data_IF_846893769461
#
_entry.id   IF_846893769461
#
_cell.length_a   1.000
_cell.length_b   1.000
_cell.length_c   1.000
_cell.angle_alpha   90.00
_cell.angle_beta   90.00
_cell.angle_gamma   90.00
#
_symmetry.space_group_name_H-M   'P 1'
#
loop_
_entity.id
_entity.type
_entity.pdbx_description
1 polymer ?
#
# COMPACT_ATOMS: atom_id res chain seq x y z
N UNK A 1 -4.52 6.88 11.34
CA UNK A 1 -4.49 8.09 10.23
C UNK A 1 -6.19 8.46 10.21
N UNK A 2 -6.63 9.59 10.75
CA UNK A 2 -8.04 9.59 10.02
C UNK A 2 -9.16 9.11 9.77
N UNK A 3 -9.77 8.98 10.21
CA UNK A 3 -10.98 7.96 9.54
C UNK A 3 -11.40 8.29 8.40
N UNK A 4 -11.84 9.27 7.75
CA UNK A 4 -12.08 9.81 6.44
C UNK A 4 -11.02 9.89 5.44
N UNK A 5 -9.73 10.49 5.93
CA UNK A 5 -8.25 9.56 4.89
C UNK A 5 -8.12 8.25 4.52
N UNK A 6 -8.59 7.95 5.83
CA UNK A 6 -8.42 6.20 5.81
C UNK A 6 -9.22 5.76 4.51
N UNK A 7 -10.90 5.91 4.83
CA UNK A 7 -11.25 5.69 4.05
C UNK A 7 -11.29 5.77 2.05
N UNK A 8 -11.04 7.16 2.31
CA UNK A 8 -10.84 7.53 0.68
C UNK A 8 -9.47 7.09 0.37
N UNK A 9 -8.73 6.95 1.20
CA UNK A 9 -7.56 6.15 0.44
C UNK A 9 -7.81 4.46 0.01
N UNK A 10 -8.25 4.03 1.02
CA UNK A 10 -9.02 2.38 0.85
C UNK A 10 -10.43 2.42 -0.57
N UNK A 11 -10.84 3.24 -0.93
CA UNK A 11 -11.49 3.38 -1.90
C UNK A 11 -10.61 3.62 -3.28
N UNK A 12 -9.94 4.65 -2.98
CA UNK A 12 -8.84 4.78 -3.92
C UNK A 12 -8.00 3.62 -4.86
N UNK A 13 -7.33 2.95 -3.15
CA UNK A 13 -6.60 1.48 -3.92
C UNK A 13 -7.58 0.77 -4.24
N UNK A 14 -8.36 0.30 -3.84
CA UNK A 14 -9.28 -0.18 -4.68
C UNK A 14 -10.11 -0.39 -5.97
N UNK A 15 -10.00 0.77 -6.36
CA UNK A 15 -10.31 1.08 -7.29
C UNK A 15 -9.32 1.02 -8.56
N UNK A 16 -8.22 1.50 -7.93
CA UNK A 16 -6.75 1.21 -8.85
C UNK A 16 -6.86 -0.27 -9.11
N UNK A 17 -6.60 -0.83 -7.95
CA UNK A 17 -6.65 -2.41 -7.88
C UNK A 17 -7.42 -3.41 -9.13
N UNK A 18 -8.72 -3.00 -8.99
CA UNK A 18 -9.73 -3.25 -10.18
C UNK A 18 -8.93 -3.24 -11.68
N UNK A 19 -8.43 -1.55 -12.49
CA UNK A 19 -7.78 -1.93 -13.03
C UNK A 19 -6.80 -2.44 -13.48
N UNK A 20 -5.86 -2.44 -12.19
CA UNK A 20 -4.48 -3.72 -12.41
C UNK A 20 -5.10 -4.75 -12.88
N UNK A 21 -3.89 -5.74 -13.43
CA UNK A 21 -4.25 -6.79 -13.70
C UNK A 21 -2.05 -7.25 -13.74
N UNK A 22 -1.67 -7.38 -12.88
CA UNK A 22 -0.24 -8.30 -12.68
C UNK A 22 0.01 -8.21 -11.28
N UNK A 23 0.79 -9.37 -11.33
CA UNK A 23 1.39 -9.85 -9.91
C UNK A 23 2.45 -9.26 -9.12
N UNK A 24 2.60 -8.05 -8.93
CA UNK A 24 3.36 -7.29 -8.14
C UNK A 24 3.47 -6.86 -7.04
N UNK A 25 3.99 -6.70 -6.47
CA UNK A 25 3.90 -6.86 -4.57
C UNK A 25 3.08 -5.62 -4.19
N UNK A 26 2.87 -4.89 -5.12
CA UNK A 26 1.86 -3.15 -5.45
C UNK A 26 0.64 -4.01 -5.74
N UNK A 27 0.72 -4.48 -6.63
CA UNK A 27 -0.71 -5.45 -7.23
C UNK A 27 -1.55 -6.24 -6.22
N UNK A 28 -0.78 -6.56 -5.62
CA UNK A 28 -0.94 -7.90 -4.44
C UNK A 28 -1.90 -7.30 -3.16
N UNK A 29 -0.91 -5.88 -2.53
CA UNK A 29 -1.12 -5.37 -1.40
C UNK A 29 -2.61 -4.17 -1.98
N UNK A 30 -2.83 -3.95 -3.00
CA UNK A 30 -3.78 -3.45 -4.06
C UNK A 30 -5.18 -4.27 -3.62
N UNK A 31 -4.95 -5.58 -4.15
CA UNK A 31 -5.40 -6.75 -4.07
C UNK A 31 -6.43 -6.89 -2.55
N UNK A 32 -5.23 -7.16 -1.82
CA UNK A 32 -5.68 -7.12 -0.52
C UNK A 32 -6.75 -6.56 0.15
N UNK A 33 -6.16 -4.79 -0.59
CA UNK A 33 -7.73 -3.94 0.11
C UNK A 33 -8.60 -4.34 -0.48
N UNK A 34 -9.08 -4.41 -2.04
CA UNK A 34 -9.88 -4.88 -2.62
C UNK A 34 -10.53 -5.59 -1.58
N UNK A 35 -10.16 -7.17 -1.75
CA UNK A 35 -11.05 -8.06 -1.43
C UNK A 35 -11.33 -7.88 0.25
N UNK A 36 -10.40 -7.34 1.53
CA UNK A 36 -11.41 -7.16 2.54
C UNK A 36 -12.69 -6.26 2.20
N UNK A 37 -12.45 -5.10 1.23
CA UNK A 37 -13.70 -4.11 1.56
C UNK A 37 -14.57 -5.28 0.20
N UNK A 38 -14.18 -5.80 -0.88
CA UNK A 38 -15.26 -6.95 -1.17
C UNK A 38 -16.32 -8.01 -0.19
N UNK A 39 -15.21 -8.93 0.93
CA UNK A 39 -15.51 -9.54 1.59
C UNK A 39 -16.48 -8.73 2.79
N UNK A 40 -16.27 -7.63 3.52
CA UNK A 40 -17.07 -6.64 4.25
C UNK A 40 -18.25 -6.13 3.73
N UNK A 41 -18.24 -5.67 2.53
CA UNK A 41 -19.28 -4.81 1.45
C UNK A 41 -19.83 -6.11 0.78
N UNK A 42 -19.78 -7.10 1.05
CA UNK A 42 -20.71 -8.26 0.51
C UNK A 42 -21.84 -8.43 0.50
N UNK A 43 -22.88 -8.31 -0.20
CA UNK A 43 -24.22 -7.73 -0.48
C UNK A 43 -24.96 -6.98 -0.27
N UNK A 44 -23.80 -5.67 0.81
CA UNK A 44 -24.64 -4.19 0.26
C UNK A 44 -24.41 -3.40 -0.70
N UNK A 45 -23.03 -3.91 -1.38
CA UNK A 45 -22.77 -2.75 -2.56
C UNK A 45 -21.43 -3.46 -2.93
N UNK A 46 -21.92 -3.66 -4.93
CA UNK A 46 -20.71 -4.25 -5.36
C UNK A 46 -19.77 -3.23 -5.66
N UNK A 47 -18.64 -3.32 -5.38
CA UNK A 47 -17.21 -2.17 -5.46
C UNK A 47 -17.08 -2.26 -6.98
N UNK A 48 -17.28 -2.88 -7.75
CA UNK A 48 -17.03 -2.62 -9.60
C UNK A 48 -18.11 -1.98 -10.17
N UNK A 49 -18.04 -0.40 -10.62
CA UNK A 49 -18.76 0.00 -11.05
C UNK A 49 -20.24 0.86 -10.12
N UNK A 50 -20.17 0.70 -8.70
CA UNK A 50 -20.18 1.47 -8.11
C UNK A 50 -19.61 3.05 -7.78
N UNK A 51 -20.66 4.17 -7.73
CA UNK A 51 -20.23 5.80 -7.19
C UNK A 51 -19.47 5.57 -6.36
N UNK A 52 -18.09 6.56 -6.52
CA UNK A 52 -17.13 6.66 -5.42
C UNK A 52 -17.78 7.39 -3.82
N UNK A 53 -18.14 7.75 -4.35
CA UNK A 53 -19.09 8.57 -2.80
C UNK A 53 -19.83 7.77 -1.88
N UNK A 54 -20.57 6.47 -2.76
CA UNK A 54 -21.26 5.34 -2.28
C UNK A 54 -20.26 4.59 -1.33
N UNK A 55 -19.59 4.16 -2.00
CA UNK A 55 -18.41 3.66 -1.10
C UNK A 55 -17.55 3.96 -0.16
N UNK A 56 -17.65 5.26 -0.44
CA UNK A 56 -16.61 5.99 1.04
C UNK A 56 -17.75 6.01 1.91
N UNK A 57 -18.62 6.27 1.76
CA UNK A 57 -20.23 6.30 2.38
C UNK A 57 -20.42 4.98 3.35
N UNK A 58 -20.08 3.68 2.56
CA UNK A 58 -20.70 2.32 3.37
C UNK A 58 -19.34 2.00 3.98
N UNK A 59 -18.05 2.39 3.59
CA UNK A 59 -16.91 1.98 4.14
C UNK A 59 -16.67 3.02 5.73
N UNK A 60 -17.04 3.81 5.33
CA UNK A 60 -17.41 4.51 6.52
C UNK A 60 -18.06 4.40 7.68
N UNK A 61 -19.23 4.21 7.50
CA UNK A 61 -20.55 3.33 8.26
C UNK A 61 -19.85 2.19 8.37
N UNK A 62 -19.16 1.08 7.82
CA UNK A 62 -19.04 -0.06 8.37
C UNK A 62 -17.55 0.05 9.52
N UNK A 63 -16.74 0.93 9.11
CA UNK A 63 -15.41 1.07 9.93
C UNK A 63 -15.60 1.81 11.29
N UNK A 64 -16.89 2.61 11.51
CA UNK A 64 -17.33 2.99 12.65
C UNK A 64 -17.97 2.18 13.36
N UNK A 65 -19.37 1.14 12.84
CA UNK A 65 -19.45 -0.42 13.43
C UNK A 65 -18.49 -1.39 13.91
N UNK A 66 -17.45 -1.63 13.43
CA UNK A 66 -16.56 -2.48 13.45
C UNK A 66 -15.64 -2.40 13.13
N UNK A 67 -14.38 -1.89 14.77
CA UNK A 67 -13.53 -1.29 14.75
C UNK A 67 -12.21 -1.94 14.44
N UNK A 68 -12.05 -3.50 14.05
CA UNK A 68 -11.41 -4.34 13.59
C UNK A 68 -11.24 -4.31 12.03
N UNK A 69 -12.20 -3.94 11.30
CA UNK A 69 -12.32 -3.78 10.26
C UNK A 69 -11.59 -2.26 9.70
N UNK A 70 -11.69 -1.40 10.90
CA UNK A 70 -11.29 0.20 10.77
C UNK A 70 -9.42 -0.23 10.46
N UNK A 71 -9.09 -1.25 11.21
CA UNK A 71 -7.51 -1.52 12.28
C UNK A 71 -6.92 -2.49 10.81
N UNK A 72 -7.47 -3.23 10.27
CA UNK A 72 -7.00 -4.48 9.06
C UNK A 72 -7.35 -3.13 7.62
N UNK A 73 -8.12 -2.30 7.65
CA UNK A 73 -8.15 -1.22 6.82
C UNK A 73 -6.98 -0.60 6.64
N UNK A 74 -6.81 0.04 7.70
CA UNK A 74 -5.35 0.93 8.17
C UNK A 74 -3.87 0.16 7.82
N UNK A 75 -4.22 -1.04 8.50
CA UNK A 75 -2.80 -2.06 8.15
C UNK A 75 -2.84 -2.08 6.29
N UNK A 76 -3.85 -2.31 5.91
CA UNK A 76 -3.49 -2.71 4.48
C UNK A 76 -2.63 -1.28 3.80
N UNK A 77 -3.66 -0.35 3.98
CA UNK A 77 -3.04 0.61 3.38
C UNK A 77 -2.18 1.25 3.57
N UNK A 78 -1.63 1.42 5.03
CA UNK A 78 -0.35 1.53 4.93
C UNK A 78 0.56 0.68 4.52
N UNK A 79 0.41 -0.73 4.72
CA UNK A 79 1.42 -1.34 3.92
C UNK A 79 1.51 -1.07 2.48
N UNK A 80 0.22 -0.98 1.72
CA UNK A 80 0.57 -0.03 0.11
C UNK A 80 0.94 0.90 -0.11
N UNK A 81 1.34 1.76 1.05
CA UNK A 81 2.02 3.21 0.87
C UNK A 81 3.50 2.80 1.44
N UNK A 82 3.87 1.69 2.24
CA UNK A 82 4.78 1.74 2.57
C UNK A 82 5.48 1.04 0.69
N UNK A 83 5.29 -0.01 0.39
CA UNK A 83 5.10 -0.48 -0.95
C UNK A 83 5.40 0.76 -2.01
N UNK A 84 4.73 1.61 -2.06
CA UNK A 84 4.53 2.60 -3.15
C UNK A 84 5.53 3.67 -2.85
N UNK A 85 6.02 3.70 -1.94
CA UNK A 85 7.25 5.03 -1.61
C UNK A 85 8.53 3.94 -1.89
N UNK A 86 8.75 2.56 -1.51
CA UNK A 86 9.97 1.96 -1.46
C UNK A 86 9.98 1.76 -3.39
N UNK A 87 8.79 1.17 -3.65
CA UNK A 87 8.82 1.10 -5.35
C UNK A 87 9.48 2.40 -5.97
N UNK A 88 8.79 3.65 -5.79
CA UNK A 88 9.26 5.03 -6.08
C UNK A 88 10.93 5.40 -5.87
N UNK A 89 11.06 5.12 -4.80
CA UNK A 89 12.60 5.37 -4.30
C UNK A 89 13.40 4.54 -5.24
N UNK A 90 13.62 2.98 -5.38
CA UNK A 90 14.09 2.30 -5.91
C UNK A 90 14.39 2.54 -7.81
N UNK A 91 13.45 3.08 -8.37
CA UNK A 91 13.71 4.02 -9.63
C UNK A 91 14.92 4.96 -9.89
N UNK A 92 15.05 5.58 -8.73
CA UNK A 92 16.31 6.56 -8.43
C UNK A 92 17.86 6.03 -7.78
N UNK A 93 18.17 4.88 -7.89
CA UNK A 93 19.74 4.40 -7.88
C UNK A 93 19.68 3.46 -8.62
N UNK A 94 19.90 4.49 -9.98
CA UNK A 94 21.39 3.68 -11.17
C UNK A 94 22.82 4.07 -9.83
N UNK A 95 22.98 3.32 -9.06
CA UNK A 95 24.63 2.58 -8.95
C UNK A 95 24.10 1.51 -7.93
N UNK A 96 24.39 0.39 -7.65
CA UNK A 96 23.61 -0.72 -7.43
C UNK A 96 24.09 -0.59 -5.95
N UNK A 97 22.70 -1.07 -5.18
CA UNK A 97 22.96 -1.29 -3.73
C UNK A 97 21.88 -2.44 -3.89
N UNK A 98 22.38 -3.83 -3.52
CA UNK A 98 21.71 -4.94 -3.55
C UNK A 98 20.88 -5.54 -2.23
N UNK A 99 19.74 -4.83 -1.60
CA UNK A 99 18.99 -4.79 -0.40
C UNK A 99 18.61 -6.35 -0.35
N UNK A 100 20.10 -6.58 0.60
CA UNK A 100 19.06 -7.91 1.22
C UNK A 100 18.51 -7.67 2.19
N UNK A 101 17.20 -8.24 1.53
CA UNK A 101 16.22 -8.11 3.23
C UNK A 101 16.98 -8.70 4.75
N UNK A 102 17.13 -8.19 5.60
CA UNK A 102 16.89 -8.94 6.57
C UNK A 102 16.96 -7.84 8.00
N UNK A 103 16.11 -8.54 9.09
CA UNK A 103 16.30 -7.60 10.07
C UNK A 103 17.42 -8.18 11.21
N UNK A 104 18.54 -7.11 10.93
CA UNK A 104 19.39 -6.98 12.28
C UNK A 104 20.11 -5.92 12.23
N UNK A 105 19.53 -5.41 14.10
CA UNK A 105 20.44 -4.32 14.30
C UNK A 105 22.02 -4.80 14.65
N UNK A 106 22.63 -4.16 13.96
CA UNK A 106 24.21 -4.06 13.76
C UNK A 106 25.28 -3.58 12.68
N UNK A 107 25.28 -1.98 13.00
CA UNK A 107 26.27 -0.99 12.77
C UNK A 107 27.32 -1.86 11.97
N UNK A 108 27.46 -1.60 10.55
CA UNK A 108 28.43 -1.64 9.78
C UNK A 108 28.86 -0.67 8.52
N UNK A 109 30.01 -0.13 9.17
CA UNK A 109 30.95 0.56 9.28
C UNK A 109 31.42 0.65 7.54
N UNK A 110 31.64 2.01 6.97
CA UNK A 110 32.87 2.08 5.84
C UNK A 110 32.35 2.12 4.47
N UNK A 111 31.53 3.55 4.34
CA UNK A 111 31.95 4.31 3.01
C UNK A 111 33.48 4.79 2.73
N UNK A 112 34.31 3.85 1.92
CA UNK A 112 35.03 5.23 1.32
C UNK A 112 35.23 4.21 0.11
N UNK A 113 34.85 4.80 -1.07
CA UNK A 113 34.94 4.89 -2.05
C UNK A 113 35.65 6.34 -2.80
N UNK A 114 37.10 6.44 -2.86
CA UNK A 114 36.70 7.44 -2.86
C UNK A 114 38.55 7.81 -3.44
N UNK A 115 38.20 7.84 -5.12
CA UNK A 115 39.56 8.47 -6.29
C UNK A 115 41.01 7.92 -5.96
N UNK A 116 41.44 7.77 -7.59
CA UNK A 116 42.35 7.97 -7.95
C UNK A 116 43.13 7.42 -9.20
N UNK A 117 42.70 7.57 -10.30
CA UNK A 117 43.36 7.60 -11.64
C UNK A 117 44.12 9.06 -11.92
N UNK A 118 45.10 9.03 -11.93
CA UNK A 118 46.12 10.03 -13.08
C UNK A 118 47.42 10.20 -13.01
N UNK A 119 47.57 9.95 -13.83
CA UNK A 119 49.60 9.62 -14.25
C UNK A 119 50.11 8.55 -13.90
#
# INVERSE_FOLDING_TARGET
>A
MELSILVSRGVNIALWAIDKVSGGALEKAGADVLGLLTKKLQGKLQIKGSDRKLLEAAILSEAERDKKFQEDLEKLVNQYQQIQNTAHVSQSTESGVNVNVDNNSGQVIGQQIGQQIFR
#
